data_IF_691693330689
#
_entry.id   IF_691693330689
#
_cell.length_a   1.000
_cell.length_b   1.000
_cell.length_c   1.000
_cell.angle_alpha   90.00
_cell.angle_beta   90.00
_cell.angle_gamma   90.00
#
_symmetry.space_group_name_H-M   'P 1'
#
loop_
_entity.id
_entity.type
_entity.pdbx_description
1 polymer ?
#
# COMPACT_ATOMS: atom_id res chain seq x y z
N UNK A 1 17.90 7.57 -0.19
CA UNK A 1 16.78 7.41 0.71
C UNK A 1 16.00 6.82 0.10
N UNK A 2 15.25 5.70 1.07
CA UNK A 2 14.38 5.52 0.66
C UNK A 2 12.82 5.86 0.96
N UNK A 3 11.74 5.49 0.25
CA UNK A 3 10.30 6.53 0.60
C UNK A 3 9.35 5.17 1.05
N UNK A 4 8.94 5.47 1.60
CA UNK A 4 7.79 4.08 2.18
C UNK A 4 6.71 4.31 2.01
N UNK A 5 6.12 3.30 1.48
CA UNK A 5 4.07 3.44 1.70
C UNK A 5 3.32 2.73 2.82
N UNK A 6 3.43 3.55 3.80
CA UNK A 6 2.42 2.16 4.93
C UNK A 6 1.31 2.51 4.58
N UNK A 7 0.50 1.45 5.12
CA UNK A 7 -1.18 1.79 5.11
C UNK A 7 -1.42 0.18 5.97
N UNK A 8 -2.80 0.96 6.22
CA UNK A 8 -4.01 0.53 7.53
C UNK A 8 -4.70 0.18 6.79
N UNK A 9 -5.46 -1.38 6.38
CA UNK A 9 -6.54 -1.50 5.28
C UNK A 9 -7.69 -2.29 5.95
N UNK A 10 -8.74 -1.76 6.06
CA UNK A 10 -9.61 -3.01 6.21
C UNK A 10 -10.74 -3.63 4.67
N UNK A 11 -10.67 -4.57 4.77
CA UNK A 11 -11.59 -5.46 3.21
C UNK A 11 -12.94 -5.16 3.66
N UNK A 12 -13.73 -4.33 2.76
CA UNK A 12 -15.19 -3.85 2.54
C UNK A 12 -15.86 -5.31 1.79
N UNK A 13 -14.77 -5.55 1.37
CA UNK A 13 -14.93 -6.52 -0.21
C UNK A 13 -13.85 -7.36 -0.79
N UNK A 14 -13.94 -8.37 0.25
CA UNK A 14 -12.48 -9.39 -0.27
C UNK A 14 -12.62 -10.03 -1.97
N UNK A 15 -13.77 -10.15 -2.36
CA UNK A 15 -13.51 -10.30 -3.94
C UNK A 15 -12.82 -9.54 -4.78
N UNK A 16 -13.28 -8.20 -4.48
CA UNK A 16 -12.63 -7.07 -5.43
C UNK A 16 -11.08 -6.68 -4.76
N UNK A 17 -10.84 -6.62 -3.83
CA UNK A 17 -9.57 -6.79 -3.33
C UNK A 17 -8.59 -7.94 -3.44
N UNK A 18 -9.12 -9.09 -4.04
CA UNK A 18 -8.52 -10.33 -4.88
C UNK A 18 -7.63 -9.69 -6.05
N UNK A 19 -8.53 -8.58 -6.59
CA UNK A 19 -8.18 -8.81 -8.04
C UNK A 19 -7.24 -7.52 -8.02
N UNK A 20 -7.46 -6.51 -6.80
CA UNK A 20 -6.14 -5.55 -6.78
C UNK A 20 -5.24 -6.39 -6.17
N UNK A 21 -5.36 -7.10 -5.34
CA UNK A 21 -3.95 -8.07 -5.23
C UNK A 21 -2.99 -8.49 -6.34
N UNK A 22 -3.79 -8.88 -7.29
CA UNK A 22 -3.39 -9.63 -8.19
C UNK A 22 -2.79 -8.79 -9.73
N UNK A 23 -3.17 -7.31 -9.00
CA UNK A 23 -2.82 -6.90 -10.13
C UNK A 23 -1.46 -5.66 -9.58
N UNK A 24 -1.56 -5.23 -8.15
CA UNK A 24 -0.47 -4.43 -7.93
C UNK A 24 0.48 -4.52 -7.58
N UNK A 25 1.62 -6.14 -7.50
CA UNK A 25 2.29 -5.92 -7.43
C UNK A 25 3.68 -5.61 -8.58
N UNK A 26 2.57 -5.36 -9.95
CA UNK A 26 3.21 -5.51 -10.75
C UNK A 26 3.05 -3.80 -11.54
N UNK A 27 2.60 -2.80 -10.57
CA UNK A 27 2.89 -1.69 -10.80
C UNK A 27 3.59 -1.34 -10.20
N UNK A 28 4.03 -2.02 -8.85
CA UNK A 28 5.06 -1.17 -7.54
C UNK A 28 6.37 -1.86 -8.22
N UNK A 29 6.49 -2.77 -8.67
CA UNK A 29 7.82 -3.11 -9.41
C UNK A 29 8.39 -2.63 -10.96
N UNK A 30 7.14 -1.90 -11.65
CA UNK A 30 7.33 -0.74 -12.38
C UNK A 30 8.19 0.53 -12.24
N UNK A 31 8.04 0.81 -10.99
CA UNK A 31 8.72 1.77 -10.38
C UNK A 31 9.94 1.11 -9.17
N UNK A 32 10.23 -0.05 -9.37
CA UNK A 32 11.65 -0.37 -8.39
C UNK A 32 10.90 -0.49 -7.34
N UNK A 33 9.60 -0.54 -6.90
CA UNK A 33 9.47 -0.87 -5.13
C UNK A 33 9.12 -2.08 -4.95
N UNK A 34 8.75 -2.55 -3.83
CA UNK A 34 8.72 -4.13 -3.09
C UNK A 34 8.16 -3.75 -1.65
N UNK A 35 7.58 -5.05 -1.46
CA UNK A 35 6.86 -5.16 -0.32
C UNK A 35 7.75 -5.43 0.74
N UNK A 36 7.86 -4.67 1.68
CA UNK A 36 8.60 -5.22 3.02
C UNK A 36 8.16 -5.86 4.30
N UNK A 37 6.41 -4.83 4.26
CA UNK A 37 5.46 -6.48 5.03
C UNK A 37 4.44 -6.05 4.19
N UNK A 38 3.67 -7.45 3.89
CA UNK A 38 2.24 -7.48 3.91
C UNK A 38 1.59 -8.00 4.46
N UNK A 39 0.77 -7.77 5.28
CA UNK A 39 -0.36 -8.31 5.93
C UNK A 39 0.37 -8.85 7.01
N UNK A 40 1.57 -8.88 7.44
CA UNK A 40 2.05 -9.79 8.49
C UNK A 40 1.54 -9.87 10.12
N UNK A 41 2.08 -10.24 10.73
CA UNK A 41 1.24 -10.74 11.94
C UNK A 41 1.57 -9.54 13.18
N UNK A 42 1.29 -8.58 14.35
CA UNK A 42 1.65 -7.37 14.35
C UNK A 42 0.90 -7.44 16.07
N UNK A 43 1.19 -6.58 16.95
CA UNK A 43 1.00 -5.99 18.25
C UNK A 43 0.59 -4.87 18.25
N UNK A 44 -0.45 -4.64 18.37
CA UNK A 44 -0.71 -3.00 19.37
C UNK A 44 -0.28 -2.87 20.65
N UNK A 45 0.85 -1.89 20.68
CA UNK A 45 1.44 -1.99 22.06
C UNK A 45 0.88 -0.57 22.87
N UNK A 46 0.75 0.45 21.83
CA UNK A 46 0.17 1.79 22.30
C UNK A 46 -0.90 1.87 21.51
N UNK A 47 -1.72 2.77 21.96
CA UNK A 47 -2.81 3.75 21.48
C UNK A 47 -3.62 2.85 20.47
N UNK A 48 -4.60 3.79 19.69
CA UNK A 48 -5.57 3.10 19.09
C UNK A 48 -4.68 2.99 17.58
N UNK A 49 -5.08 1.20 16.88
CA UNK A 49 -4.69 0.93 15.64
C UNK A 49 -6.27 0.19 14.99
N UNK A 50 -6.78 1.52 14.30
CA UNK A 50 -7.64 1.33 12.98
C UNK A 50 -8.06 0.13 12.85
N UNK A 51 -6.86 0.09 11.82
CA UNK A 51 -7.33 -1.48 10.96
C UNK A 51 -5.95 -2.27 10.59
N UNK A 52 -6.47 -3.40 10.83
CA UNK A 52 -5.90 -4.84 10.99
C UNK A 52 -5.03 -5.32 9.91
N UNK A 53 -4.99 -5.12 8.89
CA UNK A 53 -3.80 -5.38 7.41
C UNK A 53 -2.97 -4.12 7.27
N UNK A 54 -2.01 -4.48 7.97
CA UNK A 54 -0.73 -3.59 7.76
C UNK A 54 0.08 -4.13 6.47
N UNK A 55 0.46 -2.96 5.68
CA UNK A 55 0.93 -3.33 4.02
C UNK A 55 2.79 -2.18 4.17
N UNK A 56 3.67 -2.18 3.92
CA UNK A 56 4.75 -1.49 4.37
C UNK A 56 4.97 -1.38 2.24
N UNK A 57 5.30 -1.10 1.48
CA UNK A 57 6.17 -0.88 0.50
C UNK A 57 7.65 0.06 0.49
N UNK A 58 8.57 -0.65 -0.23
CA UNK A 58 9.59 0.16 0.05
C UNK A 58 10.12 0.81 -1.28
N UNK A 59 10.15 2.16 -1.47
CA UNK A 59 10.53 2.37 -2.92
C UNK A 59 11.83 3.13 -2.77
N UNK A 60 13.02 2.96 -4.22
CA UNK A 60 13.96 3.46 -3.67
C UNK A 60 14.06 4.92 -3.52
N UNK A 61 13.28 5.59 -3.40
CA UNK A 61 13.36 7.16 -3.19
C UNK A 61 11.74 7.20 -2.99
N UNK A 62 11.72 8.57 -2.04
CA UNK A 62 10.53 8.98 -1.75
C UNK A 62 9.72 9.48 -3.47
N UNK A 63 10.29 10.18 -3.78
CA UNK A 63 9.58 10.44 -5.32
C UNK A 63 9.48 9.65 -6.11
N UNK A 64 10.08 8.67 -5.95
CA UNK A 64 9.66 6.68 -6.92
C UNK A 64 8.23 6.74 -6.07
N UNK A 65 8.17 6.57 -4.75
CA UNK A 65 6.83 6.49 -4.03
C UNK A 65 5.72 7.07 -4.55
N UNK A 66 5.84 8.68 -4.34
CA UNK A 66 5.07 9.50 -4.66
C UNK A 66 4.53 9.42 -6.36
N UNK A 67 5.78 8.96 -7.38
CA UNK A 67 5.48 9.05 -8.57
C UNK A 67 4.24 7.89 -8.49
N UNK A 68 4.43 6.19 -8.41
CA UNK A 68 3.83 5.53 -8.03
C UNK A 68 2.50 5.88 -7.80
N UNK A 69 2.24 6.13 -6.97
CA UNK A 69 1.03 6.16 -6.08
C UNK A 69 0.22 7.07 -7.02
N UNK A 70 0.55 8.31 -7.77
CA UNK A 70 -0.17 9.11 -8.84
C UNK A 70 -0.21 8.66 -10.48
N UNK A 71 0.67 7.56 -10.40
CA UNK A 71 0.85 7.83 -12.08
C UNK A 71 -0.28 6.61 -12.80
N UNK A 72 -0.57 6.87 -14.11
CA UNK A 72 -2.11 6.26 -14.50
C UNK A 72 -1.63 4.77 -15.03
N UNK A 73 -0.52 4.27 -14.69
CA UNK A 73 -0.51 3.12 -14.60
C UNK A 73 -1.56 2.36 -13.39
N UNK A 74 -0.95 3.08 -11.89
CA UNK A 74 -1.74 2.42 -10.82
C UNK A 74 -3.36 3.01 -10.39
N UNK A 75 -3.72 4.01 -11.46
CA UNK A 75 -4.56 4.64 -11.19
C UNK A 75 -5.92 3.88 -10.92
N UNK A 76 -6.15 2.66 -11.96
CA UNK A 76 -7.27 1.90 -11.97
C UNK A 76 -7.29 1.26 -10.73
N UNK A 77 -6.21 0.58 -11.05
CA UNK A 77 -5.45 -0.26 -9.49
C UNK A 77 -6.23 0.14 -8.24
N UNK A 78 -5.67 1.49 -8.04
CA UNK A 78 -5.94 2.16 -7.04
C UNK A 78 -7.67 2.58 -7.09
N UNK A 79 -7.73 2.72 -7.68
CA UNK A 79 -9.47 2.52 -7.47
C UNK A 79 -10.37 1.27 -7.17
N UNK A 80 -9.67 0.07 -7.67
CA UNK A 80 -10.54 -1.29 -7.09
C UNK A 80 -10.22 -1.22 -5.86
N UNK A 81 -8.71 -0.56 -5.16
CA UNK A 81 -8.67 -0.48 -3.50
C UNK A 81 -9.72 0.07 -2.83
N UNK A 82 -9.83 1.95 -3.30
CA UNK A 82 -10.25 2.48 -2.67
C UNK A 82 -11.76 1.75 -2.47
N UNK A 83 -12.10 1.36 -3.79
CA UNK A 83 -14.13 0.69 -3.74
C UNK A 83 -13.96 -0.51 -3.31
N UNK A 84 -13.21 -1.16 -2.54
CA UNK A 84 -13.55 -2.39 -1.81
C UNK A 84 -12.75 -2.73 -0.52
N UNK A 85 -12.19 -1.41 -0.17
CA UNK A 85 -11.37 -1.11 1.17
C UNK A 85 -11.66 0.20 1.87
N UNK A 86 -11.62 0.49 2.86
CA UNK A 86 -11.17 1.58 3.78
C UNK A 86 -10.18 1.48 4.51
N UNK A 87 -9.51 2.66 5.13
CA UNK A 87 -8.47 2.66 5.26
C UNK A 87 -7.87 3.84 5.09
N UNK A 88 -6.14 3.62 6.10
CA UNK A 88 -5.42 5.03 5.78
C UNK A 88 -3.99 4.38 5.10
N UNK A 89 -3.63 5.74 4.44
CA UNK A 89 -2.28 5.71 3.30
C UNK A 89 -1.46 6.65 3.75
N UNK A 90 0.08 6.50 3.77
CA UNK A 90 0.72 7.60 4.04
C UNK A 90 2.31 7.07 3.41
N UNK A 91 2.52 8.31 2.81
CA UNK A 91 4.06 7.53 2.22
C UNK A 91 5.23 8.69 2.96
N UNK A 92 6.27 8.31 3.63
CA UNK A 92 6.88 9.00 4.05
C UNK A 92 8.27 8.54 3.27
N UNK A 93 9.45 10.01 4.00
CA UNK A 93 10.77 9.39 3.43
C UNK A 93 11.33 8.96 4.44
N UNK A 94 12.41 7.88 4.35
CA UNK A 94 13.59 7.38 4.95
C UNK A 94 14.82 8.18 5.56
N UNK A 95 15.55 7.74 6.19
CA UNK A 95 16.48 8.35 6.55
C UNK A 95 18.01 8.43 5.43
#
# INVERSE_FOLDING_TARGET
MAGYVVAQINMTNKEGLKVYAEQVPETIKQFGGKYIVRAGEYKSMEGKWDYARNVIIEFPTYEKALEWYNSDLYKPVKELRQKNSEGNIIIIKGV
#
